data_IF_120155883558
#
_entry.id   IF_120155883558
#
_cell.length_a   1.000
_cell.length_b   1.000
_cell.length_c   1.000
_cell.angle_alpha   90.00
_cell.angle_beta   90.00
_cell.angle_gamma   90.00
#
_symmetry.space_group_name_H-M   'P 1'
#
loop_
_entity.id
_entity.type
_entity.pdbx_description
1 polymer ?
#
# COMPACT_ATOMS: atom_id res chain seq x y z
N UNK A 1 -17.19 -35.37 7.86
CA UNK A 1 -15.65 -35.13 8.43
C UNK A 1 -15.37 -34.02 8.55
N UNK A 2 -15.41 -32.88 7.13
CA UNK A 2 -14.84 -31.76 6.46
C UNK A 2 -15.66 -30.77 7.77
N UNK A 3 -16.68 -30.79 8.28
CA UNK A 3 -17.05 -29.78 8.33
C UNK A 3 -16.83 -29.50 9.97
N UNK A 4 -16.55 -30.75 10.92
CA UNK A 4 -16.28 -30.52 12.46
C UNK A 4 -14.77 -30.29 12.47
N UNK A 5 -13.92 -30.62 11.09
CA UNK A 5 -12.15 -29.97 11.39
C UNK A 5 -12.70 -28.63 11.61
N UNK A 6 -13.40 -27.93 11.08
CA UNK A 6 -13.74 -26.59 10.63
C UNK A 6 -14.05 -25.92 11.55
N UNK A 7 -15.12 -26.07 12.12
CA UNK A 7 -15.63 -25.79 13.76
C UNK A 7 -14.76 -25.82 14.54
N UNK A 8 -13.88 -27.07 14.52
CA UNK A 8 -12.74 -27.00 15.65
C UNK A 8 -11.36 -26.33 15.34
N UNK A 9 -11.05 -25.88 13.93
CA UNK A 9 -10.23 -24.64 13.80
C UNK A 9 -10.85 -23.16 14.10
N UNK A 10 -12.04 -22.99 13.89
CA UNK A 10 -13.08 -21.77 14.22
C UNK A 10 -12.86 -21.58 15.74
N UNK A 11 -12.63 -22.98 16.58
CA UNK A 11 -12.63 -23.18 18.23
C UNK A 11 -11.49 -22.09 18.82
N UNK A 12 -9.92 -22.47 17.87
CA UNK A 12 -8.85 -21.56 18.01
C UNK A 12 -8.61 -20.40 18.19
N UNK A 13 -9.51 -19.78 17.63
CA UNK A 13 -9.46 -18.27 17.77
C UNK A 13 -9.79 -17.40 18.38
N UNK A 14 -9.14 -16.80 18.83
CA UNK A 14 -9.24 -16.07 20.06
C UNK A 14 -10.60 -14.68 19.82
N UNK A 15 -11.22 -14.35 20.84
CA UNK A 15 -12.18 -13.33 21.19
C UNK A 15 -12.52 -11.82 19.85
N UNK A 16 -10.90 -11.72 20.28
CA UNK A 16 -10.52 -10.35 19.24
C UNK A 16 -9.97 -10.57 18.19
N UNK A 17 -9.42 -11.75 17.41
CA UNK A 17 -9.31 -12.16 15.85
C UNK A 17 -10.63 -12.43 15.79
N UNK A 18 -11.66 -13.11 16.47
CA UNK A 18 -13.45 -12.71 15.80
C UNK A 18 -13.81 -12.13 15.66
N UNK A 19 -13.83 -10.57 16.64
CA UNK A 19 -14.09 -9.40 16.74
C UNK A 19 -13.62 -8.50 15.01
N UNK A 20 -12.27 -8.97 15.30
CA UNK A 20 -11.62 -8.11 14.00
C UNK A 20 -12.07 -8.92 12.73
N UNK A 21 -12.29 -9.98 12.50
CA UNK A 21 -13.15 -10.80 11.36
C UNK A 21 -14.59 -10.41 10.94
N UNK A 22 -15.29 -10.75 12.19
CA UNK A 22 -16.89 -10.14 12.05
C UNK A 22 -16.79 -8.24 11.07
N UNK A 23 -16.02 -7.39 11.91
CA UNK A 23 -15.49 -6.39 11.42
C UNK A 23 -15.55 -6.29 10.13
N UNK A 24 -14.48 -7.22 9.69
CA UNK A 24 -14.26 -7.50 8.17
C UNK A 24 -15.18 -7.53 7.18
N UNK A 25 -16.13 -8.32 7.56
CA UNK A 25 -17.37 -8.82 6.97
C UNK A 25 -18.53 -7.74 6.71
N UNK A 26 -18.70 -6.89 7.87
CA UNK A 26 -19.57 -5.83 8.07
C UNK A 26 -18.58 -4.81 7.18
N UNK A 27 -17.74 -4.89 5.75
CA UNK A 27 -17.23 -3.86 5.35
C UNK A 27 -16.11 -3.32 5.70
N UNK A 28 -15.63 -3.35 6.67
CA UNK A 28 -14.64 -2.39 7.43
C UNK A 28 -13.06 -3.05 6.93
N UNK A 29 -12.42 -2.20 6.02
CA UNK A 29 -11.46 -2.16 6.06
C UNK A 29 -10.01 -2.22 7.35
N UNK A 30 -9.20 -3.01 7.25
CA UNK A 30 -8.39 -2.77 8.56
C UNK A 30 -7.71 -1.67 9.11
N UNK A 31 -7.90 -0.47 8.19
CA UNK A 31 -7.92 0.97 8.84
C UNK A 31 -9.04 1.57 9.40
N UNK A 32 -10.26 1.57 9.00
CA UNK A 32 -11.23 1.62 9.38
C UNK A 32 -11.36 0.47 11.05
N UNK A 33 -11.01 -0.44 11.08
CA UNK A 33 -10.84 -1.55 12.25
C UNK A 33 -10.01 -0.66 13.48
N UNK A 34 -8.76 -0.23 12.75
CA UNK A 34 -7.93 -0.49 13.59
C UNK A 34 -8.47 1.28 14.17
N UNK A 35 -8.86 2.39 13.57
CA UNK A 35 -10.00 3.38 14.16
C UNK A 35 -10.64 3.04 14.95
N UNK A 36 -11.75 2.17 14.70
CA UNK A 36 -12.82 1.88 15.70
C UNK A 36 -12.29 1.33 16.74
N UNK A 37 -11.49 0.25 17.05
CA UNK A 37 -10.75 -0.77 17.93
C UNK A 37 -9.92 -0.03 18.96
N UNK A 38 -9.72 1.55 18.44
CA UNK A 38 -8.34 1.97 19.13
C UNK A 38 -7.01 1.27 18.93
N UNK A 39 -6.48 0.86 18.13
CA UNK A 39 -5.34 -0.21 17.90
C UNK A 39 -4.60 0.22 16.67
N UNK A 40 -3.35 -0.18 16.24
CA UNK A 40 -2.55 -0.11 15.25
C UNK A 40 -3.19 -1.13 14.15
N UNK A 41 -2.77 -0.23 13.00
CA UNK A 41 -3.32 -0.80 11.77
C UNK A 41 -2.35 -2.36 11.91
N UNK A 42 -1.45 -2.30 12.30
CA UNK A 42 0.12 -3.58 12.28
C UNK A 42 -0.68 -4.80 13.08
N UNK A 43 -1.51 -4.45 14.81
CA UNK A 43 -1.99 -5.41 15.34
C UNK A 43 -2.78 -5.62 15.07
N UNK A 44 -3.94 -4.86 13.68
CA UNK A 44 -5.45 -5.38 13.32
C UNK A 44 -4.61 -6.65 12.11
N UNK A 45 -3.65 -6.01 11.37
CA UNK A 45 -3.34 -7.29 10.33
C UNK A 45 -2.63 -8.40 10.66
N UNK A 46 -1.80 -8.55 11.96
CA UNK A 46 -1.25 -9.63 12.54
C UNK A 46 -2.38 -10.14 13.46
N UNK A 47 -3.26 -9.79 14.27
CA UNK A 47 -4.58 -10.62 14.10
C UNK A 47 -5.18 -11.36 12.84
N UNK A 48 -5.37 -10.77 11.72
CA UNK A 48 -5.74 -11.25 10.71
C UNK A 48 -5.10 -12.08 9.88
N UNK A 49 -3.76 -11.87 10.31
CA UNK A 49 -2.58 -13.11 9.61
C UNK A 49 -3.09 -14.65 10.53
N UNK A 50 -2.49 -14.43 11.69
CA UNK A 50 -3.08 -15.56 13.34
C UNK A 50 -4.52 -15.86 12.82
N UNK A 51 -5.55 -15.12 12.67
CA UNK A 51 -6.89 -15.74 12.09
C UNK A 51 -6.58 -16.76 11.08
N UNK A 52 -6.48 -16.51 10.19
CA UNK A 52 -5.83 -17.06 8.34
C UNK A 52 -5.06 -18.26 8.33
N UNK A 53 -3.89 -18.44 9.70
CA UNK A 53 -2.59 -19.32 9.85
C UNK A 53 -3.32 -20.18 10.47
N UNK A 54 -4.51 -20.12 11.70
CA UNK A 54 -5.44 -21.04 12.25
C UNK A 54 -6.60 -21.65 11.22
N UNK A 55 -7.29 -21.10 10.93
CA UNK A 55 -7.70 -21.18 9.69
C UNK A 55 -7.30 -21.89 8.70
N UNK A 56 -5.84 -21.99 8.34
CA UNK A 56 -5.38 -22.50 6.98
C UNK A 56 -6.38 -22.03 5.65
N UNK A 57 -6.00 -20.52 5.73
CA UNK A 57 -7.02 -20.55 4.49
C UNK A 57 -6.00 -19.15 4.06
N UNK A 58 -6.76 -18.37 2.59
CA UNK A 58 -5.40 -18.08 1.79
C UNK A 58 -6.17 -16.23 1.89
N UNK A 59 -7.49 -16.08 2.60
CA UNK A 59 -7.67 -14.70 2.49
C UNK A 59 -8.56 -14.58 4.02
N UNK A 60 -8.28 -13.32 4.22
CA UNK A 60 -9.02 -12.65 5.32
C UNK A 60 -10.01 -12.81 5.23
N UNK A 61 -10.55 -12.23 3.90
CA UNK A 61 -12.07 -12.50 3.96
C UNK A 61 -12.77 -13.47 3.41
N UNK A 62 -12.21 -14.54 3.26
CA UNK A 62 -12.43 -16.07 3.49
C UNK A 62 -12.27 -16.60 4.49
N UNK A 63 -11.31 -16.24 5.40
CA UNK A 63 -11.45 -16.36 7.48
C UNK A 63 -12.42 -16.08 7.33
N UNK A 64 -13.17 -14.67 7.46
CA UNK A 64 -14.51 -14.05 7.72
C UNK A 64 -15.63 -14.73 7.43
N UNK A 65 -15.35 -15.05 6.19
CA UNK A 65 -16.96 -15.80 5.46
C UNK A 65 -16.80 -17.28 6.55
N UNK A 66 -15.81 -17.88 6.55
CA UNK A 66 -15.77 -18.93 7.66
C UNK A 66 -16.21 -19.02 8.96
N UNK A 67 -16.05 -17.85 9.62
CA UNK A 67 -16.08 -17.57 10.91
C UNK A 67 -17.94 -17.52 10.68
N UNK A 68 -18.19 -16.71 10.14
CA UNK A 68 -19.90 -16.26 10.14
C UNK A 68 -20.69 -17.38 9.88
N UNK A 69 -20.30 -18.43 8.96
CA UNK A 69 -21.35 -19.90 9.09
C UNK A 69 -20.91 -19.96 9.52
N UNK A 70 -19.62 -20.31 10.84
CA UNK A 70 -19.69 -20.95 12.08
C UNK A 70 -20.39 -20.49 13.48
N UNK A 71 -20.77 -19.09 13.24
CA UNK A 71 -21.70 -18.37 14.41
C UNK A 71 -22.80 -17.95 13.51
N UNK A 72 -23.15 -18.53 12.30
CA UNK A 72 -24.35 -18.27 11.89
C UNK A 72 -25.46 -19.63 13.08
N UNK A 73 -26.45 -18.80 13.75
CA UNK A 73 -27.06 -20.10 14.44
C UNK A 73 -27.99 -21.68 13.43
N UNK A 74 -27.28 -22.36 13.33
CA UNK A 74 -27.94 -23.54 12.77
C UNK A 74 -29.68 -23.64 13.24
N UNK A 75 -30.16 -23.75 12.43
CA UNK A 75 -31.96 -23.70 12.12
C UNK A 75 -32.18 -24.61 12.63
N UNK A 76 -32.56 -25.13 13.43
CA UNK A 76 -33.21 -26.15 14.70
C UNK A 76 -33.97 -25.11 15.71
N UNK A 77 -35.39 -24.98 15.53
CA UNK A 77 -35.92 -24.37 16.61
C UNK A 77 -36.19 -23.27 17.06
N UNK A 78 -37.23 -22.52 16.53
CA UNK A 78 -38.09 -22.00 16.77
C UNK A 78 -38.77 -20.83 15.65
N UNK A 79 -39.82 -21.28 15.52
CA UNK A 79 -41.46 -21.28 15.63
C UNK A 79 -42.34 -20.38 14.89
N UNK A 80 -42.97 -21.18 14.76
CA UNK A 80 -44.73 -20.48 13.93
C UNK A 80 -44.65 -19.12 15.29
N UNK A 81 -44.58 -18.40 13.86
CA UNK A 81 -46.05 -17.59 13.88
C UNK A 81 -46.02 -16.37 12.59
N UNK A 82 -46.81 -16.15 12.04
CA UNK A 82 -47.84 -14.91 11.79
C UNK A 82 -47.15 -14.35 10.71
N UNK A 83 -47.77 -14.41 9.48
CA UNK A 83 -48.53 -13.07 8.31
C UNK A 83 -47.66 -11.76 7.86
N UNK A 84 -47.81 -11.10 6.90
CA UNK A 84 -48.32 -12.04 5.84
C UNK A 84 -48.86 -10.53 4.57
N UNK A 85 -48.80 -11.35 3.33
CA UNK A 85 -49.40 -10.80 2.19
C UNK A 85 -48.68 -9.98 1.15
N UNK A 86 -48.34 -10.29 0.00
CA UNK A 86 -48.52 -10.54 -1.34
C UNK A 86 -48.77 -8.17 -1.82
N UNK A 87 -48.02 -8.60 -3.29
CA UNK A 87 -48.32 -9.00 -3.96
C UNK A 87 -47.55 -7.78 -5.66
N UNK A 88 -46.94 -9.00 -6.91
CA UNK A 88 -46.79 -8.18 -8.29
C UNK A 88 -46.30 -7.17 -8.55
N UNK A 89 -45.42 -7.51 -9.92
CA UNK A 89 -45.65 -6.09 -10.36
C UNK A 89 -44.31 -6.48 -11.88
N UNK A 90 -44.32 -6.99 -12.73
CA UNK A 90 -43.81 -7.73 -13.99
C UNK A 90 -43.86 -5.82 -14.45
N UNK A 91 -42.76 -5.58 -15.41
CA UNK A 91 -42.71 -4.42 -16.54
C UNK A 91 -41.82 -3.54 -17.33
N UNK A 92 -40.93 -4.21 -18.08
CA UNK A 92 -40.44 -3.56 -19.28
C UNK A 92 -39.74 -2.33 -19.29
N UNK A 93 -38.25 -1.61 -19.71
CA UNK A 93 -37.50 -0.87 -20.20
C UNK A 93 -38.42 -0.49 -21.72
N UNK A 94 -37.83 1.09 -22.52
CA UNK A 94 -37.06 1.61 -22.21
C UNK A 94 -37.47 3.22 -22.68
N UNK A 95 -36.29 4.23 -22.80
CA UNK A 95 -35.76 4.82 -23.20
C UNK A 95 -34.68 6.13 -22.73
N UNK A 96 -33.66 6.57 -23.26
CA UNK A 96 -32.66 7.32 -23.61
C UNK A 96 -32.65 8.62 -22.61
N UNK A 97 -31.55 8.78 -21.72
CA UNK A 97 -30.68 10.00 -22.14
C UNK A 97 -29.01 9.98 -21.34
N UNK A 98 -27.97 10.55 -22.79
CA UNK A 98 -26.95 10.76 -22.89
C UNK A 98 -25.95 10.92 -21.48
N UNK A 99 -24.83 10.28 -21.53
CA UNK A 99 -23.59 10.55 -20.78
C UNK A 99 -22.59 10.60 -21.31
N UNK A 100 -21.61 11.28 -22.20
CA UNK A 100 -20.25 11.16 -22.54
C UNK A 100 -19.06 10.49 -21.87
N UNK A 101 -18.36 9.87 -22.22
CA UNK A 101 -17.11 9.63 -21.88
C UNK A 101 -16.35 9.20 -20.89
N UNK A 102 -15.42 8.33 -21.28
CA UNK A 102 -14.50 7.75 -20.47
C UNK A 102 -14.20 6.11 -20.32
N UNK A 103 -13.62 6.09 -21.72
CA UNK A 103 -12.75 4.35 -21.99
C UNK A 103 -11.85 4.39 -21.12
N UNK A 104 -12.02 3.95 -19.86
CA UNK A 104 -10.73 3.48 -18.85
C UNK A 104 -10.49 2.00 -19.53
N UNK A 105 -9.26 1.68 -19.88
CA UNK A 105 -8.94 0.25 -20.07
C UNK A 105 -8.50 -0.07 -18.61
N UNK A 106 -8.91 -0.90 -18.28
CA UNK A 106 -8.96 -1.87 -17.07
C UNK A 106 -7.67 -3.10 -17.31
N UNK A 107 -6.02 -2.15 -16.76
CA UNK A 107 -4.92 -2.78 -16.72
C UNK A 107 -5.14 -3.76 -15.15
N UNK A 108 -4.79 -4.89 -15.59
CA UNK A 108 -5.05 -5.70 -15.13
C UNK A 108 -3.76 -6.06 -13.38
N UNK A 109 -4.63 -5.61 -12.18
CA UNK A 109 -3.91 -5.95 -11.47
C UNK A 109 -3.19 -7.87 -11.31
N UNK A 110 -1.96 -8.09 -11.50
CA UNK A 110 -1.18 -8.89 -11.73
C UNK A 110 -0.14 -8.78 -10.71
N UNK A 111 -0.27 -9.48 -9.20
CA UNK A 111 0.18 -10.57 -8.69
C UNK A 111 1.63 -10.25 -8.62
N UNK A 112 2.24 -9.47 -7.92
CA UNK A 112 3.37 -9.38 -7.15
C UNK A 112 4.36 -7.94 -6.77
N UNK A 113 3.33 -7.66 -5.96
CA UNK A 113 3.52 -6.14 -5.72
C UNK A 113 3.14 -5.64 -4.19
N UNK A 114 2.64 -6.58 -3.47
CA UNK A 114 1.97 -5.73 -2.09
C UNK A 114 2.97 -4.91 -1.25
N UNK A 115 4.49 -5.45 -1.29
CA UNK A 115 5.47 -4.99 -0.56
C UNK A 115 6.01 -3.53 -1.94
N UNK A 116 6.09 -2.96 -3.05
CA UNK A 116 6.16 -2.18 -3.43
C UNK A 116 5.24 -0.45 -3.25
N UNK A 117 3.80 -1.26 -3.14
CA UNK A 117 2.64 -0.14 -2.87
C UNK A 117 3.17 0.41 -1.31
N UNK A 118 3.16 -0.53 -0.53
CA UNK A 118 4.28 -0.13 0.79
C UNK A 118 4.54 0.96 1.28
N UNK A 119 5.86 1.06 0.24
CA UNK A 119 6.67 2.12 0.08
C UNK A 119 6.08 2.99 -0.40
N UNK A 120 5.63 2.74 -1.38
CA UNK A 120 4.48 4.38 -1.75
C UNK A 120 3.22 4.40 -1.15
N UNK A 121 2.80 4.07 -0.04
CA UNK A 121 1.77 4.54 0.88
C UNK A 121 2.38 5.43 1.81
N UNK A 122 3.53 5.24 2.30
CA UNK A 122 4.54 5.62 3.15
C UNK A 122 5.00 7.40 2.75
N UNK A 123 4.78 7.60 1.19
CA UNK A 123 5.20 8.56 0.63
C UNK A 123 3.83 9.71 0.34
N UNK A 124 2.57 9.01 0.56
CA UNK A 124 0.81 9.04 0.54
C UNK A 124 0.64 10.32 1.50
N UNK A 125 1.29 9.62 2.68
CA UNK A 125 0.54 10.31 3.85
C UNK A 125 0.98 12.08 3.95
N UNK A 126 1.77 12.67 3.33
CA UNK A 126 2.39 13.95 3.36
C UNK A 126 1.73 15.03 2.24
N UNK A 127 1.13 14.78 1.48
CA UNK A 127 0.73 15.70 0.18
C UNK A 127 -0.38 16.20 0.07
N UNK A 128 -1.30 16.43 1.24
CA UNK A 128 -2.64 17.09 1.10
C UNK A 128 -2.81 18.67 1.29
N UNK A 129 -1.69 19.69 1.60
CA UNK A 129 -1.68 20.76 2.06
C UNK A 129 -1.52 21.71 1.09
N UNK A 130 -0.92 21.63 0.02
CA UNK A 130 -0.71 22.70 -0.97
C UNK A 130 -1.64 23.82 -1.50
N UNK A 131 -2.52 23.48 -1.49
CA UNK A 131 -3.89 24.28 -2.15
C UNK A 131 -5.22 24.48 -1.57
N UNK A 132 -4.85 25.17 -0.18
CA UNK A 132 -6.60 25.74 -0.28
C UNK A 132 -6.18 27.28 0.62
N UNK A 133 -6.06 28.39 0.48
CA UNK A 133 -5.84 29.64 1.24
C UNK A 133 -7.26 29.63 1.71
N UNK A 134 -6.82 29.25 3.19
CA UNK A 134 -7.68 30.47 3.86
C UNK A 134 -6.88 30.54 5.47
N UNK A 135 -6.49 31.28 5.98
CA UNK A 135 -6.14 31.30 7.42
C UNK A 135 -7.72 30.89 8.38
N UNK A 136 -7.10 30.58 9.57
CA UNK A 136 -7.30 30.67 10.85
C UNK A 136 -7.85 29.88 11.59
N UNK A 137 -6.71 29.50 12.27
CA UNK A 137 -6.88 28.12 13.84
C UNK A 137 -4.99 28.06 13.99
N UNK A 138 -4.85 28.48 15.11
CA UNK A 138 -3.10 27.83 15.44
C UNK A 138 -3.45 26.40 16.18
N UNK A 139 -2.30 25.69 15.49
CA UNK A 139 -2.23 24.16 16.45
C UNK A 139 -0.75 24.55 17.11
N UNK A 140 -1.00 23.98 18.29
CA UNK A 140 0.13 23.57 18.99
C UNK A 140 1.68 22.88 18.20
N UNK A 141 2.63 23.67 19.22
CA UNK A 141 4.37 23.46 17.88
C UNK A 141 4.25 21.95 18.13
N UNK A 142 4.25 21.68 16.92
CA UNK A 142 5.32 20.63 16.76
C UNK A 142 5.58 20.61 15.23
N UNK A 143 6.56 20.77 15.14
CA UNK A 143 7.64 20.53 13.84
C UNK A 143 7.61 20.87 13.04
N UNK A 144 7.47 22.35 12.42
CA UNK A 144 7.84 22.82 10.49
C UNK A 144 8.82 21.81 10.47
N UNK A 145 9.02 21.35 9.14
CA UNK A 145 10.55 21.21 8.15
C UNK A 145 10.66 20.16 7.89
N UNK A 146 10.06 19.04 6.93
CA UNK A 146 10.76 18.04 6.22
C UNK A 146 11.19 18.27 4.38
N UNK A 147 11.07 19.53 3.90
CA UNK A 147 11.52 19.59 2.78
C UNK A 147 13.01 20.89 3.47
N UNK A 148 14.08 20.21 3.00
CA UNK A 148 15.35 21.03 3.31
C UNK A 148 16.15 20.65 4.30
N UNK A 149 15.93 19.62 5.03
CA UNK A 149 16.94 18.97 5.83
C UNK A 149 17.85 18.16 5.05
N UNK A 150 19.22 18.10 5.47
CA UNK A 150 20.37 17.54 4.48
C UNK A 150 20.64 15.91 5.21
N UNK A 151 21.05 14.83 3.96
CA UNK A 151 21.82 13.32 4.65
C UNK A 151 22.33 14.07 6.00
N UNK A 152 22.10 12.52 6.37
CA UNK A 152 22.88 12.64 7.75
C UNK A 152 24.66 12.45 7.43
N UNK A 153 24.71 11.87 6.06
CA UNK A 153 25.92 11.41 5.72
C UNK A 153 25.71 11.98 3.89
N UNK A 154 27.58 13.11 3.70
CA UNK A 154 27.44 13.28 2.12
C UNK A 154 27.29 12.03 1.69
N UNK A 155 27.60 10.61 2.02
CA UNK A 155 27.48 9.49 0.87
C UNK A 155 26.41 9.70 0.69
N UNK A 156 25.10 9.63 1.35
CA UNK A 156 23.67 9.01 1.13
C UNK A 156 23.31 9.62 0.15
N UNK A 157 23.39 11.05 -0.43
CA UNK A 157 23.13 11.95 -2.00
C UNK A 157 24.35 11.30 -2.83
N UNK A 158 25.21 10.89 -2.16
CA UNK A 158 26.33 10.86 -3.55
C UNK A 158 25.44 9.53 -4.15
N UNK A 159 25.46 7.91 -3.59
CA UNK A 159 24.60 7.05 -3.31
C UNK A 159 23.49 6.98 -4.27
N UNK A 160 22.85 8.16 -3.87
CA UNK A 160 21.34 8.22 -4.99
C UNK A 160 21.47 8.89 -5.91
N UNK A 161 22.59 9.47 -5.92
CA UNK A 161 22.62 10.19 -7.90
C UNK A 161 23.42 9.05 -8.61
N UNK A 162 25.00 8.20 -8.24
CA UNK A 162 25.14 7.11 -8.92
C UNK A 162 23.71 6.23 -8.98
N UNK A 163 23.17 5.93 -8.50
CA UNK A 163 22.19 5.09 -8.65
C UNK A 163 21.38 5.55 -9.77
N UNK A 164 21.06 6.88 -9.39
CA UNK A 164 19.78 7.60 -10.37
C UNK A 164 20.45 7.86 -11.75
N UNK A 165 22.00 7.65 -12.17
CA UNK A 165 22.68 7.67 -13.15
C UNK A 165 22.24 6.30 -14.04
N UNK A 166 22.46 5.59 -13.38
CA UNK A 166 22.46 3.65 -13.93
C UNK A 166 20.84 3.75 -14.55
N UNK A 167 19.93 4.36 -13.55
CA UNK A 167 18.38 4.62 -14.22
C UNK A 167 18.32 5.52 -15.47
N UNK A 168 18.58 6.79 -15.64
CA UNK A 168 19.07 7.81 -16.43
C UNK A 168 19.50 7.26 -17.86
N UNK A 169 20.60 6.53 -17.68
CA UNK A 169 21.37 5.78 -19.08
C UNK A 169 20.60 4.57 -19.24
N UNK A 170 19.20 4.28 -19.19
CA UNK A 170 18.95 3.43 -19.23
C UNK A 170 19.16 1.63 -18.80
N UNK A 171 19.85 1.82 -18.05
CA UNK A 171 21.04 0.21 -17.60
C UNK A 171 20.06 0.00 -16.50
N UNK A 172 18.98 -0.68 -16.15
CA UNK A 172 18.32 -1.92 -15.90
C UNK A 172 18.81 -2.46 -14.59
N UNK A 173 19.40 -3.40 -16.05
CA UNK A 173 20.02 -4.80 -15.12
C UNK A 173 21.18 -4.29 -13.95
N UNK A 174 21.75 -3.00 -14.52
CA UNK A 174 22.88 -2.34 -13.08
C UNK A 174 21.80 -1.86 -12.33
N UNK A 175 21.19 -1.01 -12.17
CA UNK A 175 20.11 -0.01 -10.98
C UNK A 175 19.51 -1.47 -10.51
N UNK A 176 19.25 -2.67 -10.75
CA UNK A 176 18.96 -3.58 -10.10
C UNK A 176 20.00 -4.04 -9.38
N UNK A 177 20.93 -4.92 -9.66
CA UNK A 177 21.96 -4.82 -9.25
C UNK A 177 22.94 -4.59 -7.81
N UNK A 178 23.37 -3.02 -8.32
CA UNK A 178 23.24 -1.79 -7.18
C UNK A 178 22.28 -1.67 -6.23
N UNK A 179 20.73 -2.23 -6.53
CA UNK A 179 20.20 -2.36 -5.16
C UNK A 179 20.20 -2.87 -3.80
N UNK A 180 19.56 -3.00 -3.13
CA UNK A 180 19.42 -3.25 -1.96
C UNK A 180 19.28 -4.85 -1.88
N UNK A 181 19.99 -5.85 -1.07
CA UNK A 181 19.84 -7.35 -1.26
C UNK A 181 18.00 -7.73 -0.77
N UNK A 182 17.34 -6.94 -0.13
CA UNK A 182 16.35 -7.14 0.15
C UNK A 182 15.39 -6.62 -1.13
N UNK A 183 15.65 -5.68 -1.53
CA UNK A 183 14.87 -5.37 -3.10
C UNK A 183 14.72 -6.25 -3.95
N UNK A 184 16.27 -6.48 -4.46
CA UNK A 184 16.48 -8.11 -5.50
C UNK A 184 16.01 -8.98 -5.01
N UNK A 185 15.83 -9.32 -3.68
CA UNK A 185 14.83 -10.81 -3.54
C UNK A 185 13.47 -10.37 -3.76
N UNK A 186 13.05 -9.04 -3.63
CA UNK A 186 11.45 -9.17 -4.21
C UNK A 186 11.14 -9.03 -5.33
N UNK A 187 11.99 -8.31 -6.24
CA UNK A 187 11.62 -7.82 -7.54
C UNK A 187 12.86 -8.85 -8.32
N UNK A 188 12.41 -8.97 -9.62
CA UNK A 188 13.62 -9.70 -10.29
C UNK A 188 13.59 -8.74 -11.27
N UNK A 189 15.38 -8.91 -11.89
CA UNK A 189 15.88 -8.19 -12.68
C UNK A 189 14.66 -7.62 -13.89
N UNK A 190 14.65 -8.99 -14.63
CA UNK A 190 13.39 -8.34 -15.83
C UNK A 190 12.28 -7.34 -15.61
N UNK A 191 11.23 -8.08 -14.08
CA UNK A 191 10.43 -7.46 -13.72
C UNK A 191 10.76 -6.13 -13.40
N UNK A 192 11.79 -5.76 -12.56
CA UNK A 192 12.31 -4.32 -12.63
C UNK A 192 12.69 -3.57 -13.68
N UNK A 193 13.06 -3.90 -14.98
CA UNK A 193 13.25 -3.45 -16.31
C UNK A 193 12.05 -2.92 -16.64
N UNK A 194 11.00 -4.40 -16.76
CA UNK A 194 9.69 -3.73 -17.20
C UNK A 194 9.02 -3.16 -17.34
N UNK A 195 8.63 -2.61 -15.33
CA UNK A 195 8.16 -1.53 -14.51
C UNK A 195 9.26 -0.30 -14.91
N UNK A 196 10.52 -0.54 -14.78
CA UNK A 196 11.12 0.87 -15.22
C UNK A 196 10.90 1.16 -16.42
N UNK A 197 10.90 0.67 -17.49
CA UNK A 197 10.53 1.25 -19.12
C UNK A 197 9.01 1.92 -18.77
N UNK A 198 8.03 1.26 -18.19
CA UNK A 198 6.78 1.66 -18.80
C UNK A 198 6.57 3.14 -17.98
N UNK A 199 7.35 3.32 -16.85
CA UNK A 199 7.06 4.75 -16.19
C UNK A 199 7.95 5.82 -16.66
N UNK A 200 9.49 5.42 -17.18
CA UNK A 200 10.43 6.65 -17.41
C UNK A 200 10.39 6.32 -19.20
N UNK A 201 9.87 5.70 -20.11
CA UNK A 201 10.26 5.85 -21.63
C UNK A 201 8.66 6.98 -21.77
N UNK A 202 7.62 7.18 -21.47
CA UNK A 202 7.41 8.26 -21.68
C UNK A 202 7.05 9.72 -20.81
N UNK A 203 8.26 9.92 -19.83
CA UNK A 203 8.79 11.24 -19.11
C UNK A 203 9.87 11.63 -20.02
N UNK A 204 10.66 10.76 -20.93
CA UNK A 204 12.06 10.75 -22.17
C UNK A 204 12.90 11.25 -20.93
N UNK A 205 14.08 12.12 -21.22
CA UNK A 205 15.39 11.97 -20.64
C UNK A 205 15.34 13.31 -19.83
N UNK A 206 16.14 12.82 -18.62
CA UNK A 206 16.42 14.35 -17.46
C UNK A 206 16.56 15.13 -17.96
N UNK A 207 16.58 16.54 -18.17
CA UNK A 207 16.96 17.95 -18.57
C UNK A 207 17.78 18.19 -17.11
N UNK A 208 17.52 18.32 -16.11
CA UNK A 208 17.58 18.93 -15.16
C UNK A 208 16.94 17.97 -13.80
N UNK A 209 18.35 18.15 -12.55
CA UNK A 209 17.86 17.25 -11.08
C UNK A 209 18.07 18.22 -10.36
N UNK A 210 17.37 18.84 -9.42
CA UNK A 210 18.06 19.44 -8.35
C UNK A 210 17.15 18.73 -6.43
N UNK A 211 18.28 18.65 -6.12
CA UNK A 211 18.22 18.10 -4.55
C UNK A 211 16.95 18.80 -3.64
N UNK A 212 15.94 18.31 -3.36
CA UNK A 212 15.08 19.24 -2.17
C UNK A 212 15.72 18.97 -0.94
N UNK A 213 16.12 17.57 -0.43
CA UNK A 213 16.19 17.22 1.19
C UNK A 213 16.60 15.77 1.29
N UNK A 214 17.13 15.28 2.30
CA UNK A 214 17.22 14.02 3.09
C UNK A 214 16.07 13.56 4.11
N UNK A 215 15.25 13.01 4.58
CA UNK A 215 15.07 12.62 5.62
C UNK A 215 15.90 11.56 6.47
N UNK A 216 15.88 10.69 7.24
CA UNK A 216 17.02 10.14 7.82
C UNK A 216 15.48 9.13 8.91
N UNK A 217 15.82 8.17 8.84
CA UNK A 217 14.46 6.98 9.52
C UNK A 217 15.18 5.69 10.10
N UNK A 218 15.12 5.69 11.02
CA UNK A 218 15.60 4.28 11.81
C UNK A 218 14.58 2.85 11.37
N UNK A 219 13.40 3.17 11.16
CA UNK A 219 12.47 2.21 10.56
C UNK A 219 11.35 3.07 9.55
N UNK A 220 11.16 2.10 8.60
CA UNK A 220 9.84 2.38 7.23
C UNK A 220 9.24 1.31 7.79
N UNK A 221 7.65 2.06 7.41
CA UNK A 221 6.70 1.00 7.85
C UNK A 221 6.70 -0.20 6.72
N UNK A 222 6.81 -1.65 6.97
CA UNK A 222 6.77 -2.76 6.17
C UNK A 222 8.08 -2.85 5.48
N UNK A 223 9.20 -2.40 5.88
CA UNK A 223 10.45 -2.63 5.57
C UNK A 223 11.21 -3.42 7.07
N UNK A 224 12.01 -4.19 6.73
CA UNK A 224 13.23 -4.68 7.39
C UNK A 224 13.29 -3.60 8.68
N UNK A 225 14.08 -3.62 9.96
CA UNK A 225 15.17 -3.22 10.44
C UNK A 225 16.38 -2.61 10.37
N UNK A 226 16.62 -1.48 9.68
CA UNK A 226 17.69 -0.63 9.42
C UNK A 226 17.57 0.79 9.29
N UNK A 227 18.62 1.24 9.37
CA UNK A 227 18.71 2.57 8.92
C UNK A 227 18.70 3.06 7.77
N UNK A 228 17.58 3.76 7.24
CA UNK A 228 16.92 4.52 6.19
C UNK A 228 17.41 6.12 5.69
N UNK A 229 17.35 6.67 4.83
CA UNK A 229 17.38 7.84 4.16
C UNK A 229 16.47 7.77 2.96
N UNK A 230 15.22 8.88 2.93
CA UNK A 230 14.38 9.16 2.07
C UNK A 230 14.82 10.51 1.70
N UNK A 231 15.59 10.41 0.18
CA UNK A 231 15.33 11.47 -0.83
C UNK A 231 15.08 11.76 -1.50
N UNK A 232 14.37 13.31 -1.72
CA UNK A 232 13.73 13.93 -2.81
C UNK A 232 14.57 15.07 -4.08
N UNK A 233 14.05 14.57 -5.50
CA UNK A 233 14.62 15.66 -5.68
C UNK A 233 13.19 16.27 -7.10
N UNK A 234 13.69 17.65 -7.30
CA UNK A 234 12.92 17.84 -8.43
C UNK A 234 13.74 17.63 -9.65
N UNK A 235 12.64 16.84 -10.60
CA UNK A 235 13.66 16.40 -12.03
C UNK A 235 12.47 16.74 -12.90
N UNK A 236 13.31 17.71 -14.01
CA UNK A 236 12.85 17.90 -15.26
C UNK A 236 12.74 17.02 -16.61
N UNK A 237 12.10 16.29 -16.99
CA UNK A 237 12.07 15.50 -18.03
C UNK A 237 11.45 16.32 -19.24
N UNK A 238 12.06 15.66 -20.44
CA UNK A 238 11.71 16.23 -21.98
C UNK A 238 10.08 16.14 -21.61
N UNK A 239 9.49 15.44 -21.27
CA UNK A 239 7.79 14.95 -21.68
C UNK A 239 7.36 15.47 -20.33
N UNK A 240 7.97 16.00 -19.30
CA UNK A 240 7.42 16.44 -17.86
C UNK A 240 8.17 16.61 -17.07
N UNK A 241 7.85 18.21 -16.99
CA UNK A 241 8.45 19.29 -16.04
C UNK A 241 8.35 19.23 -14.90
N UNK A 242 9.07 19.13 -13.88
CA UNK A 242 8.82 19.13 -12.22
C UNK A 242 8.50 18.00 -11.52
N UNK A 243 8.93 16.89 -11.88
CA UNK A 243 8.46 15.54 -11.84
C UNK A 243 9.27 15.31 -10.43
N UNK A 244 8.60 14.78 -9.34
CA UNK A 244 8.93 14.47 -7.95
C UNK A 244 9.98 13.00 -8.01
N UNK A 245 10.95 13.23 -7.82
CA UNK A 245 11.80 11.69 -7.77
C UNK A 245 11.88 11.22 -6.53
N UNK A 246 11.50 9.99 -5.22
CA UNK A 246 11.87 9.83 -3.87
C UNK A 246 12.71 9.05 -4.51
N UNK A 247 13.68 8.89 -3.79
CA UNK A 247 14.96 7.90 -3.13
C UNK A 247 15.08 7.40 -2.17
N UNK A 248 14.84 6.11 -2.05
CA UNK A 248 14.83 5.58 -0.02
C UNK A 248 16.27 4.88 -0.73
N UNK A 249 17.27 5.13 0.47
CA UNK A 249 18.34 4.10 0.63
C UNK A 249 18.26 3.55 2.06
N UNK A 250 18.81 2.25 1.92
CA UNK A 250 19.03 1.54 3.14
C UNK A 250 20.70 1.69 3.72
N UNK A 251 20.61 1.17 4.57
CA UNK A 251 22.27 1.28 4.89
C UNK A 251 22.50 -0.40 5.35
N UNK A 252 23.63 -0.45 4.35
CA UNK A 252 23.78 -2.03 3.98
C UNK A 252 25.47 -2.28 4.00
N UNK A 253 26.09 -3.02 5.09
CA UNK A 253 27.18 -2.71 5.77
C UNK A 253 27.89 -1.31 5.97
N UNK A 254 28.82 -1.10 5.43
CA UNK A 254 29.23 0.86 5.15
C UNK A 254 28.74 1.12 4.51
N UNK A 255 28.17 1.39 3.38
CA UNK A 255 27.49 1.81 2.17
C UNK A 255 25.74 2.11 2.29
N UNK A 256 25.50 2.80 1.16
CA UNK A 256 23.91 2.67 1.25
C UNK A 256 23.63 2.37 0.03
N UNK A 257 22.56 1.45 -0.22
CA UNK A 257 21.85 1.02 -1.22
C UNK A 257 20.62 1.59 -1.68
N UNK A 258 20.14 1.71 -2.81
CA UNK A 258 19.08 1.99 -3.04
C UNK A 258 17.50 0.67 -2.72
N UNK A 259 16.74 0.72 -1.82
CA UNK A 259 15.88 0.25 -1.37
C UNK A 259 14.13 0.75 -1.79
N UNK A 260 14.19 1.51 -2.18
CA UNK A 260 12.72 1.95 -3.10
C UNK A 260 12.87 3.12 -4.57
N UNK A 261 12.61 3.64 -5.21
CA UNK A 261 11.98 4.22 -6.17
C UNK A 261 10.87 4.46 -6.78
N UNK A 262 10.80 6.10 -6.65
CA UNK A 262 9.67 6.15 -6.95
C UNK A 262 9.21 7.64 -7.45
N UNK A 263 8.40 8.24 -8.66
CA UNK A 263 8.06 9.07 -9.49
C UNK A 263 6.81 9.50 -9.36
N UNK A 264 6.79 10.59 -9.43
CA UNK A 264 5.38 11.23 -9.58
C UNK A 264 5.28 12.80 -10.53
#
# INVERSE_FOLDING_TARGET
MGDESRQGRIGTLTDREKQTLRLLLKGHDAKSIARTLDLSVHTINERLRDARRKLAVASSREAARLLAEAEQPHPEQIGDDIFGVTDAGTGVLPEAAAVREGRTLRIAWLSGGMFVMSLLVAAFAVVAVINSGKALVSPPPAAPEEAGRQPSDPAVERSARDWLKLADDGQWDASWKAASADFRSQITAPRWQAMSQSVRAPLGAPTSRRFLGAVHHSSLPGAPAGEYEVLQFRTDFTNKAGAIETVTLVREGRGWRMAGYFIR
#
